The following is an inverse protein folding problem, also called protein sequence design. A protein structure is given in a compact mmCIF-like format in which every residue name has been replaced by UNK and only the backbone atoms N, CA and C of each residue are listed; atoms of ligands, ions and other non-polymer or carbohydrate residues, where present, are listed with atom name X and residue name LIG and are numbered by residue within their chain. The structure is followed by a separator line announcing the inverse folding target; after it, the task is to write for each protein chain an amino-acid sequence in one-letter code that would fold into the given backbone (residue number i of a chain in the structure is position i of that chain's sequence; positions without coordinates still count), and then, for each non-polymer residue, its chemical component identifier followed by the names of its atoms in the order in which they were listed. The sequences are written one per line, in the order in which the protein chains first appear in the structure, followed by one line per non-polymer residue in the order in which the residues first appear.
data_IF_399163590548
#
_entry.id   IF_399163590548
#
_cell.length_a   1.000
_cell.length_b   1.000
_cell.length_c   1.000
_cell.angle_alpha   90.00
_cell.angle_beta   90.00
_cell.angle_gamma   90.00
#
_symmetry.space_group_name_H-M   'P 1'
#
loop_
_entity.id
_entity.type
_entity.pdbx_description
1 polymer ?
#
# COMPACT_ATOMS: atom_id res chain seq x y z
N UNK A 1 -22.21 33.48 1.15
CA UNK A 1 -21.37 32.43 1.24
C UNK A 1 -19.86 32.87 0.50
N UNK A 2 -19.05 33.07 1.72
CA UNK A 2 -17.47 33.59 1.23
C UNK A 2 -16.52 33.15 0.31
N UNK A 3 -16.05 33.46 -0.35
CA UNK A 3 -14.92 32.36 -1.11
C UNK A 3 -13.67 32.23 -0.34
N UNK A 4 -13.71 32.29 0.80
CA UNK A 4 -12.55 31.66 1.38
C UNK A 4 -13.21 29.90 1.98
N UNK A 5 -14.57 30.00 2.23
CA UNK A 5 -15.33 29.10 2.03
C UNK A 5 -14.67 27.60 0.99
N UNK A 6 -14.84 28.19 -0.24
CA UNK A 6 -15.50 27.74 -1.62
C UNK A 6 -13.69 26.84 -1.70
N UNK A 7 -12.61 27.74 -1.55
CA UNK A 7 -11.23 27.64 -2.11
C UNK A 7 -10.74 26.55 -0.49
N UNK A 8 -11.50 26.41 0.63
CA UNK A 8 -10.86 25.54 1.37
C UNK A 8 -11.45 24.39 1.06
N UNK A 9 -13.11 23.84 0.78
CA UNK A 9 -13.62 22.52 0.05
C UNK A 9 -13.02 21.86 -0.89
N UNK A 10 -12.25 22.83 -2.28
CA UNK A 10 -11.73 22.86 -3.36
C UNK A 10 -10.14 21.94 -2.85
N UNK A 11 -9.37 22.66 -1.70
CA UNK A 11 -8.09 22.39 -1.58
C UNK A 11 -8.04 20.55 -0.73
N UNK A 12 -9.31 20.57 -0.14
CA UNK A 12 -9.58 19.41 0.78
C UNK A 12 -9.80 18.58 0.02
N UNK A 13 -10.67 18.91 -1.46
CA UNK A 13 -11.03 17.25 -2.48
C UNK A 13 -9.72 16.96 -3.09
N UNK A 14 -8.21 17.50 -3.04
CA UNK A 14 -7.21 17.10 -3.67
C UNK A 14 -6.68 15.96 -2.47
N UNK A 15 -6.66 15.77 -1.46
CA UNK A 15 -6.62 14.69 -0.40
C UNK A 15 -6.77 13.27 -1.09
N UNK A 16 -8.00 13.61 -1.60
CA UNK A 16 -8.42 12.04 -2.04
C UNK A 16 -8.31 10.98 -3.36
N UNK A 17 -7.30 11.85 -3.64
CA UNK A 17 -6.74 11.15 -5.33
C UNK A 17 -5.24 10.50 -5.48
N UNK A 18 -4.78 9.83 -4.34
CA UNK A 18 -4.02 8.15 -4.43
C UNK A 18 -4.36 7.50 -3.48
N UNK A 19 -4.78 6.80 -4.33
CA UNK A 19 -4.66 5.05 -3.84
C UNK A 19 -3.38 4.32 -3.74
N UNK A 20 -2.74 4.67 -3.05
CA UNK A 20 -1.69 4.19 -2.19
C UNK A 20 -1.91 2.84 -2.18
N UNK A 21 -1.13 1.85 -2.76
CA UNK A 21 -1.68 0.77 -3.38
C UNK A 21 -2.75 -0.05 -3.44
N UNK A 22 -2.87 -0.04 -5.16
CA UNK A 22 -4.03 -0.78 -6.19
C UNK A 22 -4.27 -2.33 -5.33
N UNK A 23 -4.55 -2.12 -4.39
CA UNK A 23 -5.10 -3.84 -3.67
C UNK A 23 -6.59 -3.45 -4.39
N UNK A 24 -7.34 -4.36 -5.28
CA UNK A 24 -8.33 -4.69 -5.73
C UNK A 24 -9.36 -5.29 -4.35
N UNK A 25 -9.09 -5.30 -3.40
CA UNK A 25 -9.99 -5.85 -2.36
C UNK A 25 -10.64 -4.29 -1.73
N UNK A 26 -12.11 -4.88 -1.56
CA UNK A 26 -12.90 -3.58 -1.02
C UNK A 26 -12.43 -3.39 0.25
N UNK A 27 -12.09 -1.81 0.13
CA UNK A 27 -11.85 -1.24 1.54
C UNK A 27 -12.42 -1.46 2.60
N UNK A 28 -11.86 -1.99 3.87
CA UNK A 28 -12.23 -2.05 5.10
C UNK A 28 -13.71 -0.99 5.43
N UNK A 29 -14.62 -2.05 6.18
CA UNK A 29 -15.79 -1.01 6.92
C UNK A 29 -15.38 -0.08 7.75
N UNK A 30 -16.06 0.90 7.58
CA UNK A 30 -15.51 1.89 8.85
C UNK A 30 -16.43 1.59 10.12
N UNK A 31 -15.24 1.26 11.37
CA UNK A 31 -15.55 1.40 13.22
C UNK A 31 -15.01 2.36 13.22
N UNK A 32 -15.18 2.42 14.63
CA UNK A 32 -14.55 3.04 15.64
C UNK A 32 -12.80 2.69 16.01
N UNK A 33 -13.04 1.17 16.34
CA UNK A 33 -11.58 0.28 16.20
C UNK A 33 -10.96 0.80 14.91
N UNK A 34 -11.30 0.65 14.05
CA UNK A 34 -10.37 0.96 13.14
C UNK A 34 -9.95 2.74 12.88
N UNK A 35 -10.62 3.09 13.22
CA UNK A 35 -10.66 4.90 13.10
C UNK A 35 -9.34 5.41 14.19
N UNK A 36 -9.94 4.67 15.66
CA UNK A 36 -8.39 4.41 16.30
C UNK A 36 -7.09 3.95 16.19
N UNK A 37 -7.22 2.67 15.85
CA UNK A 37 -6.19 2.30 14.68
C UNK A 37 -5.16 2.98 13.90
N UNK A 38 -6.08 3.47 13.02
CA UNK A 38 -5.45 4.44 11.68
C UNK A 38 -5.30 5.69 12.51
N UNK A 39 -5.73 6.24 13.28
CA UNK A 39 -5.53 7.48 14.04
C UNK A 39 -4.22 7.45 14.46
N UNK A 40 -3.99 6.43 15.45
CA UNK A 40 -2.37 6.08 16.29
C UNK A 40 -1.70 5.52 14.80
N UNK A 41 -1.57 5.22 13.91
CA UNK A 41 -1.06 4.86 12.98
C UNK A 41 -0.35 6.49 12.44
N UNK A 42 -1.44 7.16 11.88
CA UNK A 42 -0.53 8.48 11.62
C UNK A 42 -0.25 9.16 12.33
N UNK A 43 -0.15 9.66 14.08
CA UNK A 43 -0.12 10.04 14.93
C UNK A 43 1.76 9.49 15.07
N UNK A 44 1.84 8.12 14.68
CA UNK A 44 3.19 8.10 14.96
C UNK A 44 4.10 7.74 13.77
N UNK A 45 3.37 7.75 12.57
CA UNK A 45 4.40 7.95 11.19
C UNK A 45 3.99 9.12 10.44
N UNK A 46 2.95 10.05 10.96
CA UNK A 46 2.95 11.56 9.93
C UNK A 46 1.77 12.31 10.55
N UNK A 47 2.63 12.95 11.80
CA UNK A 47 1.98 13.73 12.89
C UNK A 47 1.29 14.96 11.67
N UNK A 48 2.02 14.72 11.19
CA UNK A 48 1.58 16.57 10.41
C UNK A 48 -0.02 16.48 9.59
N UNK A 49 -0.32 15.09 9.29
CA UNK A 49 -1.97 14.92 8.47
C UNK A 49 -2.96 15.06 9.78
N UNK A 50 -2.89 14.88 11.35
CA UNK A 50 -3.71 15.26 11.71
C UNK A 50 -4.85 16.31 11.96
N UNK A 51 -4.08 17.29 11.45
CA UNK A 51 -4.98 18.49 11.42
C UNK A 51 -6.12 18.29 10.47
N UNK A 52 -5.43 17.79 9.27
CA UNK A 52 -5.93 17.89 8.41
C UNK A 52 -7.33 16.65 8.26
N UNK A 53 -6.83 15.73 8.68
CA UNK A 53 -8.14 14.78 9.25
C UNK A 53 -8.97 15.21 10.07
N UNK A 54 -8.89 16.03 11.15
CA UNK A 54 -9.50 16.67 12.13
C UNK A 54 -10.36 18.00 11.46
N UNK A 55 -9.59 18.80 10.42
CA UNK A 55 -10.84 19.37 9.59
C UNK A 55 -11.69 18.62 8.16
N UNK A 56 -11.02 17.41 7.86
CA UNK A 56 -11.79 16.46 6.94
C UNK A 56 -12.94 16.04 7.99
N UNK A 57 -12.84 15.78 8.96
CA UNK A 57 -14.05 15.40 10.43
C UNK A 57 -15.09 16.22 10.10
N UNK A 58 -14.44 17.13 10.39
CA UNK A 58 -15.82 18.46 10.97
C UNK A 58 -16.52 18.93 9.50
N UNK A 59 -15.96 19.26 7.85
CA UNK A 59 -15.76 19.86 6.89
C UNK A 59 -16.53 18.69 5.74
N UNK A 60 -16.47 17.55 5.50
CA UNK A 60 -16.21 16.49 4.70
C UNK A 60 -16.32 15.42 5.04
N UNK A 61 -17.27 14.63 6.23
CA UNK A 61 -17.22 13.47 6.65
C UNK A 61 -17.03 12.53 5.57
N UNK A 62 -17.75 12.01 5.02
CA UNK A 62 -17.15 10.76 3.68
C UNK A 62 -16.12 10.74 3.53
N UNK A 63 -15.48 12.30 3.20
CA UNK A 63 -13.65 11.74 2.88
C UNK A 63 -13.42 11.46 4.09
N UNK A 64 -13.42 11.96 5.48
CA UNK A 64 -12.69 11.79 6.21
C UNK A 64 -12.91 10.38 6.73
N UNK A 65 -13.80 9.55 6.60
CA UNK A 65 -13.88 7.83 6.72
C UNK A 65 -13.60 7.24 5.63
N UNK A 66 -13.28 7.69 4.27
CA UNK A 66 -12.57 6.92 3.00
C UNK A 66 -11.13 7.16 3.74
N UNK A 67 -10.83 7.94 4.24
CA UNK A 67 -9.55 8.38 4.61
C UNK A 67 -8.93 7.35 5.70
N UNK A 68 -9.47 7.02 6.45
CA UNK A 68 -9.49 6.42 7.59
C UNK A 68 -9.20 4.94 7.30
N UNK A 69 -10.38 4.90 6.15
CA UNK A 69 -9.99 3.46 5.87
C UNK A 69 -9.38 2.98 4.44
N UNK A 70 -8.76 3.73 4.13
CA UNK A 70 -7.46 3.61 3.43
C UNK A 70 -6.30 3.60 4.42
N UNK A 71 -5.96 4.37 5.26
CA UNK A 71 -5.19 4.47 6.51
C UNK A 71 -5.02 2.90 7.09
N UNK A 72 -6.11 2.82 7.18
CA UNK A 72 -6.53 1.35 8.17
C UNK A 72 -5.62 0.08 7.25
N UNK A 73 -6.93 -0.25 5.45
CA UNK A 73 -6.01 -1.16 4.89
C UNK A 73 -4.36 -0.40 4.50
N UNK A 74 -3.65 0.24 4.40
CA UNK A 74 -2.15 0.28 4.66
C UNK A 74 -1.77 -0.51 6.07
N UNK A 75 -2.42 -0.14 7.25
CA UNK A 75 -1.74 -0.61 7.91
C UNK A 75 -1.96 -2.48 8.75
N UNK A 76 -3.06 -3.37 7.58
CA UNK A 76 -3.02 -4.53 7.05
C UNK A 76 -2.33 -5.19 6.67
N UNK A 77 -2.11 -4.05 5.26
CA UNK A 77 -0.96 -4.19 3.96
C UNK A 77 0.70 -4.69 5.23
N UNK A 78 0.47 -3.64 5.77
CA UNK A 78 1.86 -3.38 6.37
C UNK A 78 1.94 -4.92 7.41
N UNK A 79 0.91 -4.82 7.95
CA UNK A 79 0.86 -6.35 8.90
C UNK A 79 1.00 -7.73 8.28
N UNK A 80 0.39 -7.68 6.86
CA UNK A 80 0.80 -8.81 6.11
C UNK A 80 1.97 -9.55 5.28
N UNK A 81 2.73 -7.99 5.54
CA UNK A 81 4.33 -8.41 4.80
C UNK A 81 5.51 -8.06 5.76
N UNK A 82 4.90 -8.22 7.07
CA UNK A 82 5.73 -8.37 7.54
C UNK A 82 7.05 -9.32 8.33
N UNK A 83 6.99 -10.38 7.47
CA UNK A 83 8.04 -11.48 6.91
C UNK A 83 8.70 -11.20 5.94
N UNK A 84 9.15 -9.63 5.21
CA UNK A 84 9.56 -9.41 3.84
C UNK A 84 9.76 -7.53 4.57
N UNK A 85 10.55 -8.18 5.59
CA UNK A 85 11.41 -6.41 6.26
C UNK A 85 11.58 -5.49 4.74
N UNK A 86 12.49 -5.92 3.91
CA UNK A 86 12.61 -4.73 3.20
C UNK A 86 11.62 -4.18 2.26
N UNK A 87 10.97 -5.11 1.78
CA UNK A 87 9.35 -4.70 1.40
C UNK A 87 8.45 -3.72 2.24
N UNK A 88 8.08 -4.19 3.66
CA UNK A 88 8.04 -3.64 4.97
C UNK A 88 8.45 -1.97 4.86
N UNK A 89 9.61 -2.13 4.72
CA UNK A 89 10.34 -0.38 5.08
C UNK A 89 10.25 0.38 3.68
N UNK A 90 10.20 0.02 2.61
CA UNK A 90 9.78 0.39 1.20
C UNK A 90 8.70 1.24 1.12
N UNK A 91 7.56 -0.56 1.81
CA UNK A 91 5.78 0.37 1.69
C UNK A 91 5.66 1.65 2.84
N UNK A 92 6.15 1.52 4.16
CA UNK A 92 5.86 2.53 5.00
C UNK A 92 7.09 3.44 4.26
N UNK A 93 8.00 3.24 3.90
CA UNK A 93 8.56 4.86 3.44
C UNK A 93 7.82 5.66 2.46
N UNK A 94 7.16 4.54 1.65
CA UNK A 94 6.32 5.36 0.54
C UNK A 94 5.32 5.95 1.08
N UNK A 95 4.50 5.66 1.50
CA UNK A 95 3.35 6.31 2.35
C UNK A 95 3.56 7.06 3.53
N UNK A 96 4.51 7.44 4.06
CA UNK A 96 5.52 8.33 4.40
C UNK A 96 5.55 9.72 3.70
N UNK A 97 6.03 9.29 2.27
CA UNK A 97 6.52 10.02 1.71
C UNK A 97 5.38 10.96 0.74
N UNK A 98 4.13 10.04 0.60
CA UNK A 98 2.98 10.32 -0.01
C UNK A 98 2.35 11.54 0.75
N UNK A 99 1.85 11.09 2.06
CA UNK A 99 1.62 11.59 3.23
C UNK A 99 1.23 13.46 3.55
N UNK A 100 3.52 13.26 3.57
CA UNK A 100 3.91 14.67 3.65
C UNK A 100 3.69 15.31 2.29
N UNK A 101 4.05 14.61 1.35
CA UNK A 101 3.24 15.58 -0.17
C UNK A 101 1.54 15.92 -0.22
N UNK A 102 1.12 15.22 0.42
CA UNK A 102 -0.34 15.40 0.22
C UNK A 102 -0.61 16.55 1.58
N UNK A 103 0.05 16.67 2.65
CA UNK A 103 -0.26 17.95 3.40
C UNK A 103 0.75 19.00 2.65
N UNK A 104 1.93 18.96 2.05
CA UNK A 104 2.71 20.30 1.05
C UNK A 104 1.53 21.11 0.07
N UNK A 105 1.21 20.07 -0.34
CA UNK A 105 -0.49 20.42 -1.57
C UNK A 105 -1.33 21.30 -1.01
N UNK A 106 -1.72 20.43 0.91
CA UNK A 106 -2.54 21.41 1.71
C UNK A 106 -2.34 22.98 1.88
N UNK A 107 -0.64 22.65 1.96
CA UNK A 107 -0.58 24.31 2.83
C UNK A 107 -0.31 25.02 1.02
N UNK A 108 -0.23 24.69 -0.21
CA UNK A 108 -0.41 25.16 -1.32
C UNK A 108 -1.60 25.76 -1.61
N UNK A 109 -2.45 26.29 -0.95
CA UNK A 109 -3.47 26.71 -1.16
C UNK A 109 -3.92 27.78 -0.27
N UNK A 110 -2.84 27.84 0.46
CA UNK A 110 -2.90 29.42 1.17
C UNK A 110 -2.02 30.35 0.55
N UNK A 111 -2.23 31.86 0.55
CA UNK A 111 -2.21 32.67 -0.41
C UNK A 111 -0.77 33.27 -0.34
N UNK A 112 0.19 33.10 0.28
CA UNK A 112 1.54 33.73 0.46
C UNK A 112 2.18 33.00 -0.49
N UNK A 113 2.95 34.03 -1.59
CA UNK A 113 3.87 33.97 -2.43
C UNK A 113 5.40 33.45 -1.92
N UNK A 114 6.10 34.05 -0.72
CA UNK A 114 7.08 33.45 -0.48
C UNK A 114 6.90 32.19 -0.13
N UNK A 115 6.39 31.52 0.59
CA UNK A 115 5.92 30.37 1.33
C UNK A 115 5.47 28.94 -0.18
N UNK A 116 5.09 29.85 -0.96
CA UNK A 116 5.14 29.06 -1.80
C UNK A 116 5.87 28.16 -2.99
N UNK A 117 6.82 29.35 -3.28
CA UNK A 117 7.95 28.32 -3.51
C UNK A 117 8.85 27.46 -2.99
N UNK A 118 9.02 27.86 -1.52
CA UNK A 118 9.73 26.99 -0.67
C UNK A 118 8.88 25.69 -0.85
N UNK A 119 7.59 25.60 -0.38
CA UNK A 119 7.06 24.23 -0.62
C UNK A 119 6.81 23.76 -2.15
N UNK A 120 7.03 24.55 -3.03
CA UNK A 120 6.82 24.00 -4.04
C UNK A 120 8.24 22.72 -4.41
N UNK A 121 9.64 23.39 -4.21
CA UNK A 121 11.13 22.92 -3.81
C UNK A 121 10.92 21.69 -2.61
N UNK A 122 10.41 21.73 -1.50
CA UNK A 122 9.30 20.58 -1.00
C UNK A 122 9.09 19.41 -1.76
N UNK A 123 7.84 20.32 -2.28
CA UNK A 123 7.47 19.22 -3.51
C UNK A 123 7.85 18.34 -4.13
N UNK A 124 8.58 19.15 -4.93
CA UNK A 124 10.33 18.66 -6.24
C UNK A 124 10.62 17.68 -5.41
N UNK A 125 11.63 17.83 -4.37
CA UNK A 125 12.44 16.58 -3.85
C UNK A 125 11.46 15.68 -3.12
N UNK A 126 10.57 15.67 -2.78
CA UNK A 126 9.55 14.74 -2.54
C UNK A 126 9.08 13.15 -3.62
N UNK A 127 8.96 14.08 -4.87
CA UNK A 127 8.58 13.80 -5.46
C UNK A 127 9.69 13.07 -6.51
N UNK A 128 11.07 13.26 -6.40
CA UNK A 128 11.84 12.66 -6.52
C UNK A 128 12.01 11.00 -5.90
N UNK A 129 11.93 11.60 -4.51
CA UNK A 129 12.50 10.55 -3.09
C UNK A 129 10.72 9.18 -4.00
N UNK A 130 9.38 9.92 -3.96
CA UNK A 130 8.75 9.02 -4.15
C UNK A 130 8.97 7.76 -5.54
N UNK A 131 9.70 8.68 -6.75
CA UNK A 131 10.48 7.90 -7.82
C UNK A 131 11.57 7.25 -7.22
N UNK A 132 12.09 7.25 -6.16
CA UNK A 132 13.50 6.86 -5.80
C UNK A 132 12.88 5.33 -5.01
N UNK A 133 11.71 5.30 -4.15
CA UNK A 133 11.43 4.46 -3.83
C UNK A 133 10.37 3.29 -4.16
N UNK A 134 9.57 3.87 -5.44
CA UNK A 134 9.31 3.07 -6.64
C UNK A 134 9.94 2.62 -6.92
N UNK A 135 11.15 3.00 -7.74
CA UNK A 135 12.96 2.30 -8.45
C UNK A 135 12.70 0.83 -7.33
N UNK A 136 13.30 1.25 -6.08
CA UNK A 136 13.83 0.05 -4.62
C UNK A 136 12.52 -0.83 -4.58
N UNK A 137 11.28 -0.66 -5.17
CA UNK A 137 10.19 -1.33 -4.98
C UNK A 137 9.96 -2.54 -6.23
N UNK A 138 10.11 -2.20 -7.53
CA UNK A 138 10.09 -2.52 -7.95
C UNK A 138 11.16 -3.82 -8.55
N UNK A 139 12.42 -3.09 -7.81
CA UNK A 139 13.71 -3.84 -8.04
C UNK A 139 13.75 -4.77 -6.67
N UNK A 140 13.34 -4.50 -5.70
CA UNK A 140 12.97 -5.90 -4.54
C UNK A 140 12.13 -6.89 -5.30
N UNK A 141 11.23 -6.39 -5.38
CA UNK A 141 9.78 -7.18 -6.14
C UNK A 141 11.04 -8.11 -7.40
N UNK A 142 11.51 -7.81 -8.46
CA UNK A 142 12.00 -8.29 -9.14
C UNK A 142 13.21 -9.51 -9.04
N UNK A 143 13.92 -9.00 -7.74
CA UNK A 143 14.60 -10.09 -6.89
C UNK A 143 14.40 -11.11 -6.45
N UNK A 144 12.80 -10.93 -5.59
CA UNK A 144 12.25 -12.29 -5.14
C UNK A 144 11.68 -12.77 -6.16
N UNK A 145 11.09 -12.41 -7.17
CA UNK A 145 10.50 -13.20 -8.55
C UNK A 145 11.77 -13.89 -9.07
N UNK A 146 13.16 -13.69 -9.50
CA UNK A 146 14.08 -14.06 -9.98
C UNK A 146 14.49 -15.15 -8.90
N UNK A 147 13.80 -15.31 -7.41
CA UNK A 147 14.66 -16.46 -6.85
C UNK A 147 13.38 -17.32 -6.82
N UNK A 148 12.50 -17.42 -6.83
CA UNK A 148 11.09 -17.84 -7.10
C UNK A 148 11.21 -18.55 -8.17
N UNK A 149 11.54 -17.97 -9.57
CA UNK A 149 11.63 -18.59 -11.03
C UNK A 149 12.75 -19.91 -10.91
N UNK A 150 13.82 -19.54 -10.09
CA UNK A 150 14.95 -19.93 -9.81
C UNK A 150 14.97 -21.71 -8.97
N UNK A 151 13.83 -21.14 -8.09
CA UNK A 151 13.51 -22.56 -7.53
C UNK A 151 12.36 -23.28 -8.32
N UNK A 152 11.32 -22.78 -8.86
CA UNK A 152 10.65 -23.64 -9.65
C UNK A 152 11.10 -24.08 -10.80
N UNK A 153 12.67 -23.50 -11.27
CA UNK A 153 13.50 -24.06 -12.53
C UNK A 153 14.02 -25.55 -11.67
N UNK A 154 14.60 -25.56 -10.79
CA UNK A 154 14.98 -26.57 -9.67
C UNK A 154 13.99 -27.94 -9.66
N UNK A 155 12.94 -27.45 -9.21
CA UNK A 155 12.39 -28.40 -8.89
C UNK A 155 11.48 -28.77 -10.25
N UNK A 156 11.27 -28.73 -11.05
CA UNK A 156 11.08 -28.84 -12.88
C UNK A 156 12.01 -29.63 -13.37
N UNK A 157 13.73 -29.34 -13.09
CA UNK A 157 14.83 -30.45 -13.67
C UNK A 157 14.33 -31.65 -12.42
N UNK A 158 14.29 -31.49 -11.30
CA UNK A 158 14.52 -32.54 -10.38
C UNK A 158 13.18 -33.71 -10.79
N UNK A 159 11.44 -33.05 -11.46
CA UNK A 159 10.66 -33.87 -11.75
C UNK A 159 11.32 -34.43 -13.39
N UNK A 160 11.71 -33.50 -13.97
CA UNK A 160 12.11 -34.05 -15.42
C UNK A 160 13.33 -35.37 -15.11
N UNK A 161 14.67 -35.32 -14.40
CA UNK A 161 15.21 -36.51 -13.90
C UNK A 161 14.53 -37.66 -13.48
N UNK A 162 13.76 -37.18 -12.98
CA UNK A 162 12.70 -38.44 -12.21
C UNK A 162 11.22 -38.77 -12.50
N UNK A 163 11.28 -38.35 -13.90
CA UNK A 163 10.49 -38.74 -14.29
C UNK A 163 9.62 -39.92 -14.54
N UNK A 164 10.22 -41.13 -15.07
CA UNK A 164 10.04 -42.08 -15.71
C UNK A 164 9.83 -42.97 -13.49
N UNK A 165 10.63 -42.34 -12.94
CA UNK A 165 10.49 -43.06 -11.79
C UNK A 165 8.98 -43.16 -11.28
N UNK A 166 8.39 -41.45 -11.19
CA UNK A 166 7.90 -40.76 -11.10
C UNK A 166 6.42 -40.96 -11.42
N UNK A 167 6.45 -41.17 -12.90
CA UNK A 167 4.89 -41.71 -13.70
C UNK A 167 4.94 -43.79 -13.31
N UNK A 168 6.03 -44.18 -13.29
CA UNK A 168 5.87 -45.68 -11.99
C UNK A 168 4.94 -45.23 -11.12
N UNK A 169 5.65 -44.57 -9.91
CA UNK A 169 5.27 -44.79 -8.92
C UNK A 169 3.60 -43.99 -8.65
N UNK A 170 3.57 -43.18 -9.59
CA UNK A 170 1.83 -42.68 -10.20
C UNK A 170 1.17 -43.40 -10.52
N UNK A 171 1.23 -44.05 -11.32
CA UNK A 171 0.83 -45.54 -12.58
C UNK A 171 0.07 -46.34 -11.23
N UNK A 172 1.48 -47.28 -10.39
CA UNK A 172 0.91 -48.03 -9.02
C UNK A 172 0.03 -47.23 -8.80
N UNK A 173 0.58 -46.28 -7.82
CA UNK A 173 -0.64 -45.83 -6.53
C UNK A 173 -2.21 -45.44 -7.28
N UNK A 174 -2.83 -45.30 -8.42
CA UNK A 174 -3.55 -45.56 -9.13
C UNK A 174 -4.31 -46.59 -9.45
N UNK A 175 -3.42 -47.45 -9.73
CA UNK A 175 -4.10 -49.12 -9.39
C UNK A 175 -4.15 -49.61 -8.28
N UNK A 176 -3.76 -49.44 -7.34
CA UNK A 176 -4.45 -49.49 -5.62
C UNK A 176 -5.02 -48.60 -5.47
N UNK A 177 -5.39 -47.49 -5.89
CA UNK A 177 -7.05 -47.04 -5.87
C UNK A 177 -8.04 -47.40 -6.54
N UNK A 178 -7.76 -48.41 -7.72
CA UNK A 178 -8.80 -48.99 -8.11
C UNK A 178 -9.34 -50.52 -7.95
N UNK A 179 -7.95 -50.77 -7.09
CA UNK A 179 -8.33 -52.14 -6.47
C UNK A 179 -9.26 -52.01 -5.02
N UNK A 180 -8.70 -50.72 -4.33
CA UNK A 180 -9.53 -50.64 -2.80
C UNK A 180 -11.38 -50.48 -3.12
N UNK A 181 -11.71 -49.54 -4.71
CA UNK A 181 -12.82 -49.35 -4.78
C UNK A 181 -13.55 -50.37 -5.25
N UNK A 182 -13.16 -51.82 -5.83
CA UNK A 182 -13.40 -52.80 -6.17
C UNK A 182 -14.68 -53.29 -5.01
N UNK A 183 -15.96 -53.39 -5.09
CA UNK A 183 -16.61 -54.04 -3.76
C UNK A 183 -16.83 -55.39 -3.40
#
# INVERSE_FOLDING_TARGET
MSRTALVRATAIAVLVLFPCAAHADPLPKFTEEREAAALHFVRKHCPDLVPLLDDLKKSARPAYELQIRETFQVTELLADIQDDPKRYELELKMWKAENQALVLVAKLAMPKEETRKMVEEQLQTLARELVELELQSLEHRAEVLRAELTATKDELTKFRDNLDRATKDRFEALLERAKKKKP
#
